data_IF_769477105115
#
_entry.id   IF_769477105115
#
_cell.length_a   1.000
_cell.length_b   1.000
_cell.length_c   1.000
_cell.angle_alpha   90.00
_cell.angle_beta   90.00
_cell.angle_gamma   90.00
#
_symmetry.space_group_name_H-M   'P 1'
#
loop_
_entity.id
_entity.type
_entity.pdbx_description
1 polymer ?
#
# COMPACT_ATOMS: atom_id res chain seq x y z
N UNK A 1 20.67 4.35 16.86
CA UNK A 1 21.07 4.48 15.97
C UNK A 1 19.94 5.07 15.24
N UNK A 2 19.74 6.62 15.61
CA UNK A 2 18.51 7.56 14.59
C UNK A 2 18.26 7.46 13.10
N UNK A 3 17.28 6.89 12.85
CA UNK A 3 17.25 6.81 11.18
C UNK A 3 15.83 7.92 11.38
N UNK A 4 16.17 8.64 10.43
CA UNK A 4 15.02 10.09 9.96
C UNK A 4 14.19 9.74 8.39
N UNK A 5 13.17 9.23 9.03
CA UNK A 5 12.75 8.96 7.81
C UNK A 5 11.35 9.90 6.80
N UNK A 6 11.85 10.53 5.66
CA UNK A 6 10.96 11.18 5.01
C UNK A 6 10.18 10.71 3.88
N UNK A 7 8.83 11.61 3.47
CA UNK A 7 7.88 10.93 2.19
C UNK A 7 8.55 11.03 1.13
N UNK A 8 8.63 10.07 0.18
CA UNK A 8 9.07 10.44 -1.38
C UNK A 8 7.84 10.62 -2.35
N UNK A 9 8.36 11.05 -3.49
CA UNK A 9 6.88 11.69 -4.20
C UNK A 9 6.23 10.12 -5.19
N UNK A 10 6.91 8.67 -4.56
CA UNK A 10 6.43 7.36 -4.84
C UNK A 10 5.35 7.11 -3.22
N UNK A 11 3.84 7.10 -3.53
CA UNK A 11 3.28 6.81 -2.11
C UNK A 11 4.20 5.63 -1.05
N UNK A 12 4.55 4.65 -1.62
CA UNK A 12 4.88 3.62 -1.16
C UNK A 12 6.58 3.57 -0.68
N UNK A 13 7.18 3.95 -1.23
CA UNK A 13 8.98 4.50 -0.92
C UNK A 13 8.69 5.46 -0.29
N UNK A 14 9.97 5.44 0.67
CA UNK A 14 10.67 6.23 1.87
C UNK A 14 11.77 6.34 2.17
N UNK A 15 12.28 8.05 1.92
CA UNK A 15 13.78 8.69 2.22
C UNK A 15 13.70 8.11 3.76
N UNK A 16 15.40 7.19 3.61
CA UNK A 16 15.94 7.45 4.97
C UNK A 16 17.19 8.23 5.44
N UNK A 17 17.17 8.82 6.19
CA UNK A 17 18.66 9.34 6.43
C UNK A 17 19.25 9.39 7.81
N UNK A 18 20.64 8.49 7.26
CA UNK A 18 21.31 7.98 8.75
C UNK A 18 22.87 8.11 8.53
N UNK A 19 23.90 8.34 8.96
CA UNK A 19 25.17 9.33 8.89
C UNK A 19 25.28 10.45 7.48
N UNK A 20 24.67 11.37 7.61
CA UNK A 20 24.24 12.16 6.92
C UNK A 20 24.48 11.73 5.22
N UNK A 21 24.26 10.45 4.85
CA UNK A 21 23.66 10.07 3.69
C UNK A 21 22.74 9.55 3.59
N UNK A 22 21.61 9.39 2.34
CA UNK A 22 20.08 9.57 2.18
C UNK A 22 20.38 8.05 1.34
N UNK A 23 19.17 7.35 1.89
CA UNK A 23 18.47 6.17 1.38
C UNK A 23 17.30 6.11 0.63
N UNK A 24 16.86 5.30 -0.36
CA UNK A 24 15.43 4.95 -0.30
C UNK A 24 15.37 3.31 0.16
N UNK A 25 14.05 3.53 0.92
CA UNK A 25 13.33 2.09 1.46
C UNK A 25 12.91 1.54 0.44
N UNK A 26 12.92 0.24 0.34
CA UNK A 26 12.24 -0.50 -0.72
C UNK A 26 11.26 -1.70 0.67
N UNK A 27 9.90 -0.78 0.30
CA UNK A 27 8.76 -1.31 1.06
C UNK A 27 8.74 -2.74 0.60
N UNK A 28 8.81 -3.09 -0.59
CA UNK A 28 8.27 -4.53 -1.43
C UNK A 28 8.80 -5.17 -1.15
N UNK A 29 10.36 -5.22 -0.47
CA UNK A 29 11.38 -6.38 0.38
C UNK A 29 10.84 -6.15 1.53
N UNK A 30 9.91 -5.56 2.28
CA UNK A 30 10.00 -6.32 4.00
C UNK A 30 9.56 -7.45 4.27
N UNK A 31 10.50 -8.36 4.80
CA UNK A 31 10.19 -9.83 5.31
C UNK A 31 9.78 -9.55 6.39
N UNK A 32 8.61 -10.39 7.61
CA UNK A 32 8.07 -10.27 8.53
C UNK A 32 6.65 -9.60 8.65
N UNK A 33 6.07 -9.23 7.49
CA UNK A 33 4.80 -8.74 7.32
C UNK A 33 3.89 -9.27 7.82
N UNK A 34 3.84 -10.21 8.79
CA UNK A 34 2.42 -10.32 9.58
C UNK A 34 2.58 -9.45 10.86
N UNK A 35 4.06 -8.81 11.01
CA UNK A 35 4.14 -8.01 12.43
C UNK A 35 2.79 -6.53 12.12
N UNK A 36 2.84 -5.99 10.87
CA UNK A 36 1.79 -5.20 10.15
C UNK A 36 0.16 -6.09 10.10
N UNK A 37 -0.13 -7.11 10.62
CA UNK A 37 -0.98 -8.08 10.53
C UNK A 37 -1.11 -7.94 12.05
N UNK A 38 -0.62 -7.98 13.36
CA UNK A 38 -0.72 -7.78 14.31
C UNK A 38 0.08 -9.11 15.13
N UNK A 39 0.34 -9.93 14.78
CA UNK A 39 1.66 -11.21 14.98
C UNK A 39 2.44 -9.98 15.04
N UNK A 40 3.56 -11.21 15.98
CA UNK A 40 5.02 -10.70 16.94
C UNK A 40 6.57 -11.94 15.99
N UNK A 41 6.63 -11.26 14.74
CA UNK A 41 7.60 -12.45 13.89
C UNK A 41 8.84 -11.43 15.18
N UNK A 42 9.51 -12.95 14.88
CA UNK A 42 11.20 -12.08 15.62
C UNK A 42 12.03 -11.36 15.03
N UNK A 43 11.81 -11.29 13.60
CA UNK A 43 12.03 -10.16 13.51
C UNK A 43 11.20 -9.56 11.92
N UNK A 44 11.54 -8.46 11.50
CA UNK A 44 11.50 -7.72 10.34
C UNK A 44 12.42 -7.26 10.07
N UNK A 45 12.49 -7.48 8.56
CA UNK A 45 13.92 -6.72 8.05
C UNK A 45 13.17 -6.30 6.78
N UNK A 46 13.63 -5.10 6.38
CA UNK A 46 13.87 -4.15 4.97
C UNK A 46 14.72 -3.78 3.95
N UNK A 47 14.97 -3.74 3.09
CA UNK A 47 16.37 -3.60 2.08
C UNK A 47 15.71 -1.73 1.99
N UNK A 48 17.27 -1.23 1.60
CA UNK A 48 17.48 0.46 1.23
C UNK A 48 18.04 0.18 0.32
N UNK A 49 18.65 1.39 -0.49
CA UNK A 49 19.29 1.20 -1.28
C UNK A 49 19.67 2.93 -1.14
N UNK A 50 21.54 3.01 -1.27
CA UNK A 50 22.18 3.86 -1.10
C UNK A 50 21.67 5.03 -1.85
N UNK A 51 21.38 6.72 -2.20
CA UNK A 51 20.91 7.50 -3.09
C UNK A 51 22.60 8.36 -3.38
N UNK A 52 22.90 8.58 -4.08
CA UNK A 52 23.96 9.78 -4.50
C UNK A 52 23.59 10.79 -3.67
N UNK A 53 24.02 11.75 -3.52
CA UNK A 53 23.71 13.10 -2.72
C UNK A 53 22.91 13.83 -3.52
N UNK A 54 23.20 13.89 -4.88
CA UNK A 54 22.82 14.87 -5.92
C UNK A 54 21.39 14.14 -6.56
N UNK A 55 20.80 12.75 -5.94
CA UNK A 55 19.44 12.38 -6.80
C UNK A 55 18.62 12.49 -5.77
N UNK A 56 17.64 13.64 -6.45
CA UNK A 56 16.29 14.22 -6.16
C UNK A 56 15.05 13.17 -6.66
N UNK A 57 15.28 12.21 -7.37
CA UNK A 57 14.31 11.73 -8.47
C UNK A 57 13.26 11.29 -7.41
N UNK A 58 13.34 10.84 -5.99
CA UNK A 58 12.21 10.12 -5.22
C UNK A 58 11.55 11.44 -4.35
N UNK A 59 12.74 12.41 -4.62
CA UNK A 59 11.66 13.86 -3.64
C UNK A 59 10.29 14.59 -4.09
N UNK A 60 9.48 15.51 -2.90
CA UNK A 60 8.07 15.86 -3.65
C UNK A 60 8.94 17.26 -4.18
N UNK A 61 8.65 17.36 -5.34
CA UNK A 61 8.93 18.35 -5.95
C UNK A 61 7.47 19.08 -5.80
N UNK A 62 7.79 20.78 -5.71
CA UNK A 62 7.19 21.71 -5.64
C UNK A 62 6.31 21.67 -6.81
N UNK A 63 4.90 20.77 -7.07
CA UNK A 63 4.01 20.66 -8.22
C UNK A 63 3.18 21.92 -8.61
N UNK A 64 3.04 22.87 -9.15
CA UNK A 64 1.87 23.34 -8.95
C UNK A 64 0.35 22.87 -8.09
N UNK A 65 0.00 23.77 -7.20
CA UNK A 65 -0.90 22.93 -6.20
C UNK A 65 -2.39 23.30 -6.98
N UNK A 66 -2.90 22.45 -7.86
CA UNK A 66 -4.06 22.48 -7.92
C UNK A 66 -4.58 22.53 -7.06
N UNK A 67 -5.88 23.72 -7.05
CA UNK A 67 -7.02 24.10 -6.11
C UNK A 67 -7.98 22.78 -5.84
N UNK A 68 -7.95 22.55 -4.49
CA UNK A 68 -9.10 21.42 -4.13
C UNK A 68 -10.37 21.50 -4.90
N UNK A 69 -10.63 22.46 -5.58
CA UNK A 69 -11.72 23.00 -6.10
C UNK A 69 -11.89 22.39 -7.80
N UNK A 70 -10.78 22.81 -7.99
CA UNK A 70 -10.20 22.39 -9.57
C UNK A 70 -9.89 20.98 -9.87
N UNK A 71 -9.32 19.87 -8.83
CA UNK A 71 -9.33 18.83 -9.06
C UNK A 71 -10.83 18.29 -8.07
N UNK A 72 -11.30 18.84 -7.64
CA UNK A 72 -13.28 18.57 -7.18
C UNK A 72 -13.76 18.56 -8.80
N UNK A 73 -13.79 19.57 -9.57
CA UNK A 73 -14.75 19.62 -11.08
C UNK A 73 -13.80 18.97 -12.31
N UNK A 74 -12.54 18.30 -11.83
CA UNK A 74 -12.30 17.27 -12.99
C UNK A 74 -12.48 15.74 -12.58
N UNK A 75 -13.28 15.80 -11.46
CA UNK A 75 -13.15 14.96 -10.84
C UNK A 75 -14.75 14.02 -10.92
N UNK A 76 -15.73 15.17 -11.03
CA UNK A 76 -17.23 15.19 -10.80
C UNK A 76 -17.92 14.69 -11.92
N UNK A 77 -18.14 14.57 -12.77
CA UNK A 77 -18.43 14.37 -14.25
C UNK A 77 -17.96 12.70 -13.90
N UNK A 78 -17.14 11.94 -13.82
CA UNK A 78 -16.57 10.65 -14.02
C UNK A 78 -17.37 10.00 -12.50
N UNK A 79 -17.89 10.41 -11.26
CA UNK A 79 -18.18 10.00 -10.68
C UNK A 79 -19.79 10.20 -10.73
N UNK A 80 -20.18 11.37 -11.13
CA UNK A 80 -22.05 11.39 -12.09
C UNK A 80 -21.95 9.99 -13.14
N UNK A 81 -21.58 10.12 -14.12
CA UNK A 81 -21.63 8.77 -14.75
C UNK A 81 -21.36 7.71 -14.46
N UNK A 82 -20.33 7.45 -13.71
CA UNK A 82 -19.85 5.95 -12.81
C UNK A 82 -21.54 5.48 -11.84
N UNK A 83 -21.79 6.93 -11.12
CA UNK A 83 -22.84 6.76 -10.20
C UNK A 83 -24.18 6.15 -10.76
N UNK A 84 -24.68 6.95 -12.10
CA UNK A 84 -25.75 6.87 -12.62
C UNK A 84 -25.80 5.45 -13.63
N UNK A 85 -24.84 5.29 -14.10
CA UNK A 85 -24.71 4.17 -14.95
C UNK A 85 -24.85 2.46 -14.17
N UNK A 86 -24.25 2.75 -12.92
CA UNK A 86 -24.51 1.08 -11.52
C UNK A 86 -25.56 1.63 -11.31
N UNK A 87 -26.23 2.91 -10.88
CA UNK A 87 -27.46 2.87 -10.38
C UNK A 87 -28.63 2.16 -11.20
N UNK A 88 -28.80 2.50 -12.36
CA UNK A 88 -29.13 1.51 -13.64
C UNK A 88 -29.27 0.22 -13.80
N UNK A 89 -27.92 -0.29 -14.00
CA UNK A 89 -27.45 -1.28 -13.49
C UNK A 89 -28.25 -2.13 -12.45
N UNK A 90 -28.11 -1.93 -11.75
CA UNK A 90 -28.24 -2.77 -10.32
C UNK A 90 -29.64 -2.50 -10.30
N UNK A 91 -30.80 -1.69 -10.48
CA UNK A 91 -31.94 -1.86 -10.82
C UNK A 91 -32.83 -2.44 -11.88
N UNK A 92 -32.17 -2.26 -13.10
CA UNK A 92 -32.47 -3.14 -14.16
C UNK A 92 -32.02 -4.70 -14.26
N UNK A 93 -30.58 -5.04 -12.80
CA UNK A 93 -30.90 -6.46 -12.81
C UNK A 93 -31.01 -6.54 -11.62
N UNK A 94 -31.99 -6.45 -11.35
CA UNK A 94 -33.08 -6.53 -9.71
C UNK A 94 -32.05 -7.06 -8.48
N UNK A 95 -30.73 -6.83 -9.16
CA UNK A 95 -29.56 -7.23 -7.50
C UNK A 95 -29.86 -7.07 -6.22
N UNK A 96 -30.22 -5.21 -6.19
CA UNK A 96 -30.70 -4.83 -5.02
C UNK A 96 -31.87 -6.21 -4.15
N UNK A 97 -32.49 -6.85 -4.80
CA UNK A 97 -33.36 -7.53 -3.99
C UNK A 97 -32.67 -9.30 -4.03
N UNK A 98 -31.68 -9.24 -4.46
CA UNK A 98 -31.06 -10.92 -4.49
C UNK A 98 -29.52 -10.89 -3.71
N UNK A 99 -29.86 -10.99 -2.10
CA UNK A 99 -28.79 -11.22 -1.28
C UNK A 99 -27.34 -12.20 -1.78
N UNK A 100 -27.71 -13.03 -2.01
CA UNK A 100 -26.39 -13.31 -2.92
C UNK A 100 -25.45 -13.07 -3.44
N UNK A 101 -26.58 -12.11 -4.85
CA UNK A 101 -25.67 -11.38 -6.03
C UNK A 101 -25.27 -10.00 -5.35
N UNK A 102 -25.61 -9.69 -4.45
CA UNK A 102 -25.17 -8.47 -3.64
C UNK A 102 -23.79 -9.03 -2.69
N UNK A 103 -23.30 -10.16 -2.60
CA UNK A 103 -22.60 -10.92 -1.96
C UNK A 103 -21.50 -11.00 -2.89
N UNK A 104 -22.27 -11.30 -3.48
CA UNK A 104 -20.92 -12.26 -4.87
C UNK A 104 -20.25 -10.61 -5.69
N UNK A 105 -21.07 -9.63 -5.95
CA UNK A 105 -21.29 -7.72 -6.67
C UNK A 105 -19.68 -7.77 -5.38
N UNK A 106 -20.37 -7.53 -3.82
CA UNK A 106 -18.95 -7.21 -2.67
C UNK A 106 -18.01 -7.64 -2.80
N UNK A 107 -18.05 -9.06 -2.84
CA UNK A 107 -16.63 -9.85 -3.29
C UNK A 107 -15.62 -9.33 -3.99
N UNK A 108 -16.28 -9.30 -4.95
CA UNK A 108 -15.92 -8.91 -6.11
C UNK A 108 -15.47 -7.71 -6.67
N UNK A 109 -15.94 -6.86 -5.93
CA UNK A 109 -15.30 -5.28 -5.56
C UNK A 109 -13.87 -5.41 -5.06
N UNK A 110 -14.09 -6.33 -3.91
CA UNK A 110 -12.84 -5.74 -3.17
C UNK A 110 -11.80 -6.86 -4.16
N UNK A 111 -12.33 -8.12 -4.91
CA UNK A 111 -11.27 -8.79 -5.78
C UNK A 111 -10.16 -7.82 -6.95
N UNK A 112 -11.23 -7.03 -7.39
CA UNK A 112 -10.77 -5.78 -8.16
C UNK A 112 -9.78 -4.95 -7.39
N UNK A 113 -10.16 -4.53 -6.26
CA UNK A 113 -9.58 -3.65 -5.78
C UNK A 113 -8.07 -4.38 -5.43
N UNK A 114 -7.99 -5.54 -4.66
CA UNK A 114 -6.75 -6.38 -4.94
C UNK A 114 -5.69 -6.18 -5.67
N UNK A 115 -6.42 -6.57 -7.01
CA UNK A 115 -5.80 -6.62 -7.86
C UNK A 115 -5.04 -5.31 -8.38
N UNK A 116 -5.76 -4.03 -8.18
CA UNK A 116 -5.66 -2.97 -8.38
C UNK A 116 -4.54 -2.53 -7.47
N UNK A 117 -4.29 -3.13 -6.33
CA UNK A 117 -3.14 -2.81 -5.24
C UNK A 117 -2.34 -3.49 -5.72
N UNK A 118 -2.04 -4.59 -6.17
CA UNK A 118 -0.97 -5.87 -6.84
C UNK A 118 -0.04 -4.86 -7.69
N UNK A 119 -1.40 -4.86 -8.77
CA UNK A 119 -0.52 -4.12 -10.21
C UNK A 119 0.25 -2.97 -10.32
N UNK A 120 -0.57 -1.71 -8.75
CA UNK A 120 0.15 -0.43 -8.52
C UNK A 120 1.45 -0.84 -7.81
N UNK A 121 1.83 -2.18 -7.01
CA UNK A 121 2.91 -2.34 -6.18
C UNK A 121 3.53 -2.74 -7.69
N UNK A 122 3.50 -3.34 -8.59
CA UNK A 122 4.33 -3.87 -9.41
C UNK A 122 4.27 -2.48 -10.56
N UNK A 123 3.53 -1.54 -10.83
CA UNK A 123 4.13 -0.29 -11.49
C UNK A 123 5.03 0.59 -10.85
N UNK A 124 4.98 0.63 -9.12
CA UNK A 124 5.67 1.61 -8.38
C UNK A 124 7.06 0.85 -7.93
N UNK A 125 7.04 -0.48 -8.47
CA UNK A 125 8.48 -1.24 -7.99
C UNK A 125 9.46 -0.81 -9.41
N UNK A 126 8.53 -0.86 -10.78
CA UNK A 126 9.45 -0.93 -11.85
C UNK A 126 9.54 0.60 -11.98
N UNK A 127 9.00 1.66 -11.61
CA UNK A 127 9.54 2.99 -11.31
C UNK A 127 10.52 3.36 -10.59
N UNK A 128 10.43 2.61 -9.46
CA UNK A 128 11.91 3.06 -8.55
C UNK A 128 13.12 1.98 -8.99
N UNK A 129 12.82 0.55 -9.42
CA UNK A 129 13.93 0.13 -10.30
C UNK A 129 14.67 1.17 -11.40
N UNK A 130 13.86 1.31 -12.27
CA UNK A 130 14.53 2.42 -13.28
C UNK A 130 15.02 3.56 -12.72
N UNK A 131 15.01 4.13 -11.38
CA UNK A 131 15.59 5.38 -11.04
C UNK A 131 16.77 4.98 -9.76
N UNK A 132 17.08 3.49 -9.88
CA UNK A 132 17.90 3.69 -8.70
C UNK A 132 19.71 2.98 -9.92
N UNK A 133 20.47 3.77 -9.63
CA UNK A 133 21.92 3.77 -10.38
C UNK A 133 22.16 1.72 -10.41
N UNK A 134 22.39 1.83 -11.11
CA UNK A 134 23.31 0.17 -11.18
C UNK A 134 24.49 -0.06 -10.40
N UNK A 135 25.03 1.04 -9.80
CA UNK A 135 26.34 0.85 -9.34
C UNK A 135 25.86 1.26 -7.44
N UNK A 136 24.56 1.38 -7.72
CA UNK A 136 24.24 1.43 -5.78
C UNK A 136 24.58 1.06 -5.08
N UNK A 137 25.05 0.94 -3.70
CA UNK A 137 24.79 -0.17 -2.65
C UNK A 137 23.72 -0.24 -1.63
N UNK A 138 23.37 -1.71 -1.61
CA UNK A 138 22.18 -1.83 -1.07
C UNK A 138 22.40 -2.43 0.60
N UNK A 139 21.43 -2.02 1.04
CA UNK A 139 21.84 -2.43 2.75
C UNK A 139 20.41 -3.38 3.01
N UNK A 140 20.55 -4.19 4.22
CA UNK A 140 19.10 -5.01 5.00
C UNK A 140 19.53 -4.22 6.21
N UNK A 141 17.95 -3.45 6.63
CA UNK A 141 17.77 -2.93 7.73
C UNK A 141 16.85 -4.22 8.62
N UNK A 142 17.82 -4.99 9.81
CA UNK A 142 16.90 -5.74 10.81
C UNK A 142 16.22 -4.91 11.91
N UNK A 143 15.55 -5.24 11.99
CA UNK A 143 14.74 -4.99 13.07
C UNK A 143 13.73 -6.12 14.11
N UNK A 144 14.25 -5.64 15.41
CA UNK A 144 13.02 -6.26 16.14
C UNK A 144 11.92 -5.84 16.94
N UNK A 145 10.99 -6.41 16.95
CA UNK A 145 9.47 -6.09 17.58
C UNK A 145 9.72 -5.57 18.53
N UNK A 146 9.00 -4.70 19.59
CA UNK A 146 9.28 -4.38 20.83
C UNK A 146 8.28 -4.54 21.93
N UNK A 147 7.65 -5.81 21.49
CA UNK A 147 6.31 -6.49 22.15
C UNK A 147 4.76 -6.06 21.64
N UNK A 148 5.24 -4.77 21.06
CA UNK A 148 3.80 -4.14 20.73
C UNK A 148 2.82 -4.45 19.56
N UNK A 149 1.94 -5.21 19.71
CA UNK A 149 1.25 -5.52 18.38
C UNK A 149 0.66 -4.27 17.59
N UNK A 150 0.66 -4.27 16.18
CA UNK A 150 -0.20 -3.27 15.60
C UNK A 150 -1.75 -3.48 15.29
N UNK A 151 -2.13 -2.41 15.28
CA UNK A 151 -4.23 -2.96 15.23
C UNK A 151 -4.09 -2.42 14.03
N UNK A 152 -3.47 -1.39 13.36
CA UNK A 152 -4.32 -0.68 12.55
C UNK A 152 -4.95 -1.53 11.29
N UNK A 153 -4.51 -2.59 11.10
CA UNK A 153 -4.99 -3.24 9.85
C UNK A 153 -6.28 -3.97 9.91
N UNK A 154 -6.77 -3.52 11.40
CA UNK A 154 -8.55 -3.93 11.71
C UNK A 154 -9.02 -2.98 11.71
N UNK A 155 -8.87 -1.65 11.44
CA UNK A 155 -9.47 -0.56 11.02
C UNK A 155 -9.89 -0.74 9.53
N UNK A 156 -9.41 -1.52 8.69
CA UNK A 156 -9.57 -1.76 7.19
C UNK A 156 -10.78 -2.33 7.47
N UNK A 157 -10.65 -3.78 8.13
CA UNK A 157 -11.46 -4.60 8.15
C UNK A 157 -12.58 -4.16 8.71
N UNK A 158 -12.74 -3.32 10.13
CA UNK A 158 -14.35 -3.05 10.35
C UNK A 158 -14.77 -1.65 9.32
N UNK A 159 -14.29 -1.70 8.63
CA UNK A 159 -14.79 -0.18 7.50
C UNK A 159 -15.33 -1.17 6.76
N UNK A 160 -14.82 -2.04 6.09
CA UNK A 160 -15.13 -3.13 5.00
C UNK A 160 -16.26 -3.77 5.70
N UNK A 161 -16.29 -4.06 6.95
CA UNK A 161 -18.05 -4.97 7.65
C UNK A 161 -18.79 -3.92 7.58
N UNK A 162 -18.57 -2.76 8.16
CA UNK A 162 -19.47 -1.42 8.32
C UNK A 162 -19.97 -1.49 6.76
N UNK A 163 -19.19 -1.31 6.01
CA UNK A 163 -20.01 -0.95 4.06
C UNK A 163 -20.48 -1.77 3.80
N UNK A 164 -20.43 -3.27 4.10
CA UNK A 164 -21.06 -4.71 4.06
C UNK A 164 -22.55 -4.29 4.62
N UNK A 165 -22.72 -4.24 5.89
CA UNK A 165 -23.69 -3.88 6.34
C UNK A 165 -24.64 -3.25 5.93
N UNK A 166 -24.51 -1.82 5.55
CA UNK A 166 -24.83 -0.72 4.78
C UNK A 166 -25.05 -1.19 3.32
N UNK A 167 -24.19 -1.99 2.91
CA UNK A 167 -24.28 -2.14 1.30
C UNK A 167 -25.73 -3.09 1.19
N UNK A 168 -26.08 -4.37 2.43
CA UNK A 168 -26.86 -5.68 2.24
C UNK A 168 -28.25 -4.87 2.57
N UNK A 169 -28.00 -3.65 3.35
CA UNK A 169 -29.60 -2.95 4.08
C UNK A 169 -30.04 -1.90 2.89
N UNK A 170 -29.25 -1.52 2.45
CA UNK A 170 -29.77 -0.88 1.17
C UNK A 170 -30.06 -0.92 0.07
N UNK A 171 -31.72 -0.84 -0.50
CA UNK A 171 -32.02 -1.63 -1.47
C UNK A 171 -32.74 -0.42 -2.59
N UNK A 172 -32.21 0.76 -2.67
CA UNK A 172 -32.60 1.90 -3.50
C UNK A 172 -31.80 2.01 -5.07
N UNK A 173 -30.44 1.25 -5.07
CA UNK A 173 -29.72 1.46 -6.12
C UNK A 173 -28.94 2.88 -5.85
N UNK A 174 -28.58 3.05 -4.64
CA UNK A 174 -27.67 3.57 -4.17
C UNK A 174 -26.51 2.77 -3.21
N UNK A 175 -27.00 1.31 -3.41
CA UNK A 175 -25.58 0.46 -3.35
C UNK A 175 -24.54 0.78 -3.45
N UNK A 176 -24.68 0.97 -5.26
CA UNK A 176 -23.04 1.24 -5.81
C UNK A 176 -22.74 1.96 -5.56
N UNK A 177 -22.83 2.91 -4.75
CA UNK A 177 -22.15 4.37 -4.22
C UNK A 177 -21.38 3.58 -3.22
N UNK A 178 -21.89 2.77 -2.29
CA UNK A 178 -21.16 2.12 -1.14
C UNK A 178 -20.59 1.15 -1.96
N UNK A 179 -20.22 0.73 -3.07
CA UNK A 179 -19.53 -0.76 -3.04
C UNK A 179 -18.15 0.31 -3.89
N UNK A 180 -18.55 1.12 -4.41
CA UNK A 180 -16.80 2.47 -4.80
C UNK A 180 -16.13 2.97 -3.72
N UNK A 181 -17.12 3.07 -2.59
CA UNK A 181 -16.07 3.90 -1.40
C UNK A 181 -15.56 2.29 -0.43
N UNK A 182 -16.25 0.92 -0.85
CA UNK A 182 -15.77 -0.22 -0.10
C UNK A 182 -14.46 -0.23 -1.34
N UNK A 183 -14.59 -0.40 -2.50
CA UNK A 183 -13.57 -0.71 -3.41
C UNK A 183 -12.18 0.23 -2.99
N UNK A 184 -12.48 1.76 -3.10
CA UNK A 184 -11.72 2.34 -2.44
C UNK A 184 -10.87 2.29 -0.96
N UNK A 185 -11.06 1.57 0.02
CA UNK A 185 -11.09 1.41 1.57
C UNK A 185 -10.36 0.36 1.32
N UNK A 186 -10.44 -0.58 0.10
CA UNK A 186 -10.42 -1.86 0.40
C UNK A 186 -8.59 -1.94 -0.56
N UNK A 187 -9.13 -0.86 -1.76
CA UNK A 187 -7.70 -0.45 -1.99
C UNK A 187 -6.89 -0.14 -1.69
N UNK A 188 -6.94 0.75 -0.25
CA UNK A 188 -5.52 1.37 0.52
C UNK A 188 -5.78 0.42 1.34
N UNK A 189 -6.63 -0.66 1.91
CA UNK A 189 -6.12 -1.86 2.71
C UNK A 189 -5.19 -2.73 2.04
N UNK A 190 -5.17 -3.20 0.71
CA UNK A 190 -4.69 -4.04 0.45
C UNK A 190 -3.05 -3.31 0.05
N UNK A 191 -2.93 -2.21 -0.58
CA UNK A 191 -2.05 -1.26 -0.73
C UNK A 191 -0.92 -1.80 0.76
N UNK A 192 -1.64 -1.24 2.06
CA UNK A 192 -0.69 -1.17 3.03
C UNK A 192 -0.16 -2.41 3.39
N UNK A 193 -0.83 -3.21 2.94
CA UNK A 193 -1.21 -4.78 3.35
C UNK A 193 0.22 -5.57 2.72
N UNK A 194 0.37 -4.85 1.62
CA UNK A 194 1.44 -5.31 0.83
C UNK A 194 3.14 -4.54 0.88
N UNK A 195 2.59 -3.41 1.01
CA UNK A 195 3.53 -2.22 0.93
C UNK A 195 3.59 -1.59 2.62
N UNK A 196 3.77 -2.12 3.70
CA UNK A 196 3.67 -1.09 5.07
C UNK A 196 4.90 -0.36 5.17
N UNK A 197 4.47 0.71 5.74
CA UNK A 197 5.23 2.24 5.65
C UNK A 197 4.99 3.27 6.36
N UNK A 198 4.27 3.05 7.27
CA UNK A 198 3.55 3.86 8.29
C UNK A 198 4.87 4.40 9.09
N UNK A 199 5.70 5.22 8.78
CA UNK A 199 6.47 6.12 9.98
C UNK A 199 6.69 5.34 11.60
N UNK A 200 5.20 5.28 12.10
CA UNK A 200 4.82 5.09 13.09
C UNK A 200 5.23 3.20 13.58
N UNK A 201 5.47 2.79 12.71
CA UNK A 201 5.42 1.24 12.60
C UNK A 201 7.04 1.26 12.85
N UNK A 202 7.99 1.98 12.28
CA UNK A 202 9.42 1.87 12.53
C UNK A 202 10.00 2.77 13.83
N UNK A 203 8.89 3.10 15.10
CA UNK A 203 9.24 3.13 16.57
C UNK A 203 8.59 2.24 17.23
N UNK A 204 7.72 1.36 16.77
CA UNK A 204 7.90 0.21 17.58
C UNK A 204 8.38 -0.59 16.82
N UNK A 205 9.74 -0.73 16.08
CA UNK A 205 10.51 -1.57 16.02
C UNK A 205 11.99 -1.39 16.34
N UNK A 206 12.41 -1.96 17.09
CA UNK A 206 14.34 -1.68 17.50
C UNK A 206 15.04 -2.43 16.31
N UNK A 207 16.03 -1.31 16.00
CA UNK A 207 16.93 -1.75 14.88
C UNK A 207 18.32 -2.29 15.74
N UNK A 208 17.96 -3.30 15.23
CA UNK A 208 19.45 -3.85 15.77
C UNK A 208 20.62 -4.33 14.75
N UNK A 209 20.61 -3.92 13.57
CA UNK A 209 21.56 -3.54 12.52
C UNK A 209 21.35 -3.43 11.48
N UNK A 210 22.38 -2.91 10.40
CA UNK A 210 22.22 -2.78 9.08
C UNK A 210 23.41 -3.77 8.56
N UNK A 211 22.97 -4.70 7.89
CA UNK A 211 24.24 -5.78 6.79
C UNK A 211 23.91 -5.00 5.58
N UNK A 212 24.88 -4.91 4.84
CA UNK A 212 25.68 -4.54 3.17
C UNK A 212 25.23 -5.80 2.91
N UNK A 213 24.38 -5.53 1.79
CA UNK A 213 24.21 -6.56 1.04
C UNK A 213 25.27 -6.42 0.11
N UNK A 214 25.84 -8.03 -0.30
CA UNK A 214 26.95 -8.23 -1.02
C UNK A 214 26.49 -8.39 -2.63
N UNK A 215 26.70 -8.28 -3.48
CA UNK A 215 26.43 -8.35 -5.31
C UNK A 215 25.50 -9.77 -5.28
N UNK A 216 26.38 -10.74 -4.65
CA UNK A 216 25.82 -12.19 -4.56
C UNK A 216 24.59 -12.60 -4.26
N UNK A 217 24.14 -11.72 -3.17
CA UNK A 217 23.00 -12.05 -2.86
C UNK A 217 21.84 -11.94 -3.67
N UNK A 218 21.93 -11.48 -4.53
CA UNK A 218 20.76 -10.73 -5.56
C UNK A 218 20.16 -11.89 -6.67
N UNK A 219 21.38 -12.83 -6.93
CA UNK A 219 20.81 -13.75 -7.80
C UNK A 219 20.57 -15.18 -7.37
N UNK A 220 20.45 -15.34 -5.94
CA UNK A 220 19.93 -16.56 -5.23
C UNK A 220 18.10 -16.67 -5.68
N UNK A 221 17.81 -17.14 -6.98
CA UNK A 221 16.63 -17.82 -7.26
C UNK A 221 15.83 -18.63 -5.55
N UNK A 222 14.50 -18.04 -5.64
CA UNK A 222 14.14 -18.82 -4.32
C UNK A 222 13.78 -20.03 -4.33
N UNK A 223 14.12 -21.14 -6.04
CA UNK A 223 13.98 -22.29 -6.06
C UNK A 223 14.80 -23.61 -6.01
N UNK A 224 15.75 -22.91 -4.73
CA UNK A 224 16.41 -24.20 -4.33
C UNK A 224 16.43 -24.23 -2.59
N UNK A 225 15.42 -24.78 -2.07
CA UNK A 225 16.63 -25.65 -0.75
C UNK A 225 14.59 -26.53 -0.45
N UNK A 226 14.22 -27.65 -0.92
CA UNK A 226 13.48 -29.05 -0.48
C UNK A 226 14.84 -29.84 -0.49
N UNK A 227 15.15 -30.17 1.06
CA UNK A 227 15.28 -31.26 1.07
C UNK A 227 15.08 -32.15 2.62
#
# INVERSE_FOLDING_TARGET
MDLKFKYSNIAVFRIVEYNNKKFILDSTSIKGKSYFLGWLPKKVTANMVELSPSNDSFEIRSKTRLGTSTIAIMVQPLVGISYRFMKKAFISWGVSQQIILKLGIFAFSMLLSYLMAVWYGKRAKRTFDSRIPKDSKSYCLVFEPKGKRMIDWYITVIANIVCLSFFIGTSNGTEGALLIVNGIISWFGFVFMRMPQIPAYYKTLSLIKIDELSKDKMNEDPHVKIK
#
